data_IF_197789194523
#
_entry.id   IF_197789194523
#
_cell.length_a   1.000
_cell.length_b   1.000
_cell.length_c   1.000
_cell.angle_alpha   90.00
_cell.angle_beta   90.00
_cell.angle_gamma   90.00
#
_symmetry.space_group_name_H-M   'P 1'
#
loop_
_entity.id
_entity.type
_entity.pdbx_description
1 polymer ?
#
# COMPACT_ATOMS: atom_id res chain seq x y z
N UNK A 1 6.74 0.45 5.52
CA UNK A 1 6.72 -0.31 6.85
C UNK A 1 6.81 0.42 8.20
N UNK A 2 5.96 0.54 9.55
CA UNK A 2 6.70 1.47 10.67
C UNK A 2 7.31 0.59 11.14
N UNK A 3 8.24 1.23 12.29
CA UNK A 3 8.97 0.97 13.08
C UNK A 3 8.31 0.08 14.27
N UNK A 4 8.97 -1.05 14.65
CA UNK A 4 8.42 -2.28 15.37
C UNK A 4 7.47 -1.71 17.01
N UNK A 5 5.84 -1.76 16.78
CA UNK A 5 5.73 -1.55 17.90
C UNK A 5 4.12 -0.32 17.91
N UNK A 6 4.04 0.23 16.58
CA UNK A 6 3.00 0.64 16.09
C UNK A 6 1.69 -0.07 15.66
N UNK A 7 1.04 0.04 16.46
CA UNK A 7 -0.37 -0.88 16.17
C UNK A 7 -1.01 0.58 14.93
N UNK A 8 -1.54 -0.49 13.74
CA UNK A 8 -2.49 0.52 12.87
C UNK A 8 -3.52 0.38 13.36
N UNK A 9 -4.26 1.27 14.36
CA UNK A 9 -5.28 1.39 14.11
C UNK A 9 -6.07 2.97 13.23
N UNK A 10 -7.48 2.64 12.99
CA UNK A 10 -8.33 3.54 12.39
C UNK A 10 -7.55 5.09 12.59
N UNK A 11 -7.69 5.37 13.86
CA UNK A 11 -7.61 6.85 14.18
C UNK A 11 -5.78 7.03 13.66
N UNK A 12 -4.85 6.10 13.82
CA UNK A 12 -3.64 6.24 13.13
C UNK A 12 -3.54 6.43 11.97
N UNK A 13 -4.60 5.50 11.33
CA UNK A 13 -4.32 5.62 9.95
C UNK A 13 -5.09 6.94 9.38
N UNK A 14 -6.19 7.80 10.10
CA UNK A 14 -6.54 8.86 9.69
C UNK A 14 -5.71 10.25 10.22
N UNK A 15 -4.68 10.08 10.92
CA UNK A 15 -3.68 11.02 11.15
C UNK A 15 -2.46 10.86 10.73
N UNK A 16 -2.65 9.70 9.95
CA UNK A 16 -1.43 10.06 8.36
C UNK A 16 -1.99 10.42 7.08
N UNK A 17 -3.07 10.28 7.27
CA UNK A 17 -4.00 11.18 5.66
C UNK A 17 -3.96 12.78 6.39
N UNK A 18 -4.31 12.88 7.63
CA UNK A 18 -4.60 14.43 7.71
C UNK A 18 -2.64 15.20 7.77
N UNK A 19 -1.62 14.09 8.50
CA UNK A 19 -0.32 14.85 8.00
C UNK A 19 -0.19 15.00 6.66
N UNK A 20 -0.26 14.09 5.66
CA UNK A 20 -0.25 14.59 4.18
C UNK A 20 -0.93 15.74 3.36
N UNK A 21 -2.08 15.48 4.45
CA UNK A 21 -2.79 16.65 4.05
C UNK A 21 -2.27 18.23 4.12
N UNK A 22 -1.98 18.69 5.51
CA UNK A 22 -1.40 19.01 6.09
C UNK A 22 0.00 20.01 5.23
N UNK A 23 0.58 18.96 5.21
CA UNK A 23 2.61 19.18 4.55
C UNK A 23 2.06 19.38 3.02
N UNK A 24 1.55 18.84 2.44
CA UNK A 24 1.34 18.56 0.73
C UNK A 24 0.12 18.91 0.47
N UNK A 25 -0.73 19.63 1.06
CA UNK A 25 -2.14 20.32 0.62
C UNK A 25 -3.46 19.43 0.85
N UNK A 26 -4.56 19.59 1.10
CA UNK A 26 -6.08 19.27 0.64
C UNK A 26 -5.76 18.13 -0.38
N UNK A 27 -5.31 18.16 -1.89
CA UNK A 27 -5.39 17.84 -2.95
C UNK A 27 -4.28 16.36 -3.15
N UNK A 28 -3.26 16.64 -1.93
CA UNK A 28 -2.03 15.30 -2.05
C UNK A 28 -3.45 14.35 -1.08
N UNK A 29 -3.82 14.91 -0.41
CA UNK A 29 -4.20 14.15 1.10
C UNK A 29 -5.12 12.72 0.30
N UNK A 30 -4.58 10.89 1.27
CA UNK A 30 -4.86 10.25 0.57
C UNK A 30 -6.32 10.05 0.63
N UNK A 31 -6.63 9.15 -0.42
CA UNK A 31 -7.98 8.83 -0.31
C UNK A 31 -8.52 7.57 0.82
N UNK A 32 -6.94 6.76 0.54
CA UNK A 32 -7.25 5.89 1.64
C UNK A 32 -5.60 5.58 2.29
N UNK A 33 -5.75 5.13 3.10
CA UNK A 33 -3.96 4.53 3.56
C UNK A 33 -4.98 2.24 4.07
N UNK A 34 -3.63 1.97 3.43
CA UNK A 34 -3.79 0.36 3.85
C UNK A 34 -2.61 -0.27 4.19
N UNK A 35 -2.78 -0.81 5.32
CA UNK A 35 -1.19 -1.32 5.90
C UNK A 35 -0.87 -1.94 5.96
N UNK A 36 0.14 -2.61 5.20
CA UNK A 36 0.55 -3.75 4.81
C UNK A 36 1.67 -4.50 5.44
N UNK A 37 2.16 -6.00 5.28
CA UNK A 37 3.72 -6.37 5.94
C UNK A 37 4.53 -5.95 5.40
N UNK A 38 4.34 -5.84 3.99
CA UNK A 38 5.86 -6.24 3.14
C UNK A 38 5.28 -5.18 1.76
N UNK A 39 6.00 -4.97 0.67
CA UNK A 39 5.64 -4.44 -0.17
C UNK A 39 6.38 -5.33 -1.34
N UNK A 40 5.82 -4.78 -2.78
CA UNK A 40 6.00 -5.73 -3.97
C UNK A 40 7.60 -5.10 -3.70
N UNK A 41 8.28 -5.76 -3.81
CA UNK A 41 9.76 -5.35 -4.77
C UNK A 41 10.87 -6.28 -5.21
N UNK A 42 11.73 -5.81 -6.35
CA UNK A 42 12.23 -6.49 -7.16
C UNK A 42 13.22 -8.03 -6.30
N UNK A 43 14.02 -8.20 -6.92
CA UNK A 43 15.48 -8.85 -6.27
C UNK A 43 16.12 -8.16 -6.22
N UNK A 44 16.44 -6.78 -6.54
CA UNK A 44 17.58 -5.53 -6.63
C UNK A 44 16.77 -4.72 -4.97
N UNK A 45 15.42 -5.03 -4.74
CA UNK A 45 14.63 -4.19 -3.56
C UNK A 45 14.20 -3.01 -4.07
N UNK A 46 14.18 -2.53 -5.76
CA UNK A 46 12.93 -1.58 -5.99
C UNK A 46 11.63 -1.79 -5.71
N UNK A 47 10.69 -0.72 -4.78
CA UNK A 47 9.77 -0.86 -4.82
C UNK A 47 8.81 -1.30 -6.12
N UNK A 48 8.18 -2.29 -6.89
CA UNK A 48 7.43 -2.14 -8.06
C UNK A 48 6.32 -1.22 -8.09
N UNK A 49 6.17 0.11 -8.17
CA UNK A 49 4.68 0.83 -8.10
C UNK A 49 3.95 0.59 -8.68
N UNK A 50 4.33 0.13 -10.08
CA UNK A 50 2.74 -0.47 -11.31
C UNK A 50 2.08 -1.37 -10.24
N UNK A 51 2.38 -2.41 -9.56
CA UNK A 51 1.70 -3.27 -9.41
C UNK A 51 0.82 -2.77 -8.09
N UNK A 52 1.04 -1.61 -7.28
CA UNK A 52 0.33 -0.79 -6.28
C UNK A 52 -0.67 -0.06 -6.80
N UNK A 53 -0.13 0.23 -8.03
CA UNK A 53 -1.09 1.07 -9.37
C UNK A 53 -2.58 0.19 -9.54
N UNK A 54 -2.42 -0.82 -9.82
CA UNK A 54 -3.31 -1.93 -10.20
C UNK A 54 -3.78 -2.39 -9.57
N UNK A 55 -3.41 -2.65 -8.40
CA UNK A 55 -4.19 -3.33 -7.22
C UNK A 55 -5.47 -1.91 -7.01
N UNK A 56 -4.77 -0.70 -6.54
CA UNK A 56 -5.47 0.46 -6.18
C UNK A 56 -6.79 0.52 -7.17
N UNK A 57 -6.43 0.19 -8.60
CA UNK A 57 -7.60 -0.01 -9.88
C UNK A 57 -8.44 -0.99 -10.02
N UNK A 58 -7.95 -1.79 -8.68
CA UNK A 58 -9.06 -3.33 -8.83
C UNK A 58 -8.29 -4.23 -10.59
N UNK A 59 -7.40 -3.89 -11.16
CA UNK A 59 -6.81 -4.52 -12.17
C UNK A 59 -5.70 -5.55 -11.99
N UNK A 60 -5.72 -6.73 -12.63
CA UNK A 60 -4.81 -7.78 -13.05
C UNK A 60 -3.31 -7.22 -12.80
N UNK A 61 -2.62 -7.81 -11.75
CA UNK A 61 -1.27 -7.93 -11.50
C UNK A 61 -0.45 -7.54 -12.65
N UNK A 62 -0.78 -8.70 -13.48
CA UNK A 62 0.22 -8.80 -14.76
C UNK A 62 1.24 -9.80 -14.38
N UNK A 63 2.50 -9.15 -14.98
CA UNK A 63 3.91 -10.25 -14.63
C UNK A 63 5.06 -9.25 -13.47
N UNK A 64 4.76 -10.66 -12.33
CA UNK A 64 5.30 -10.74 -10.98
C UNK A 64 6.68 -11.57 -10.96
N UNK A 65 7.12 -12.11 -11.79
CA UNK A 65 8.32 -13.18 -12.11
C UNK A 65 9.43 -12.38 -11.35
N UNK A 66 9.49 -10.87 -11.36
CA UNK A 66 10.94 -10.55 -10.79
C UNK A 66 10.92 -10.07 -9.59
N UNK A 67 9.45 -10.35 -8.81
CA UNK A 67 9.31 -9.90 -7.12
C UNK A 67 10.44 -10.93 -6.80
N UNK A 68 10.75 -10.43 -5.40
CA UNK A 68 11.40 -11.16 -4.50
C UNK A 68 10.68 -12.31 -3.82
N UNK A 69 9.27 -11.75 -3.48
CA UNK A 69 8.10 -12.44 -3.02
C UNK A 69 6.95 -12.21 -3.87
N UNK A 70 6.89 -13.08 -4.96
CA UNK A 70 5.19 -12.99 -5.51
C UNK A 70 4.57 -12.58 -4.66
N UNK A 71 4.33 -13.34 -3.34
CA UNK A 71 2.69 -13.39 -2.80
C UNK A 71 2.37 -12.40 -1.95
N UNK A 72 3.36 -11.47 -2.16
CA UNK A 72 2.93 -9.75 -1.49
C UNK A 72 2.02 -9.07 -2.43
N UNK A 73 2.08 -9.41 -3.48
CA UNK A 73 1.00 -8.40 -4.76
C UNK A 73 -0.05 -9.17 -4.48
N UNK A 74 -0.44 -10.23 -4.50
CA UNK A 74 -1.82 -10.94 -3.61
C UNK A 74 -2.55 -10.81 -2.78
N UNK A 75 -1.33 -10.70 -1.63
CA UNK A 75 -1.82 -10.69 -0.27
C UNK A 75 -2.30 -9.01 -0.16
N UNK A 76 -1.63 -8.47 -0.36
CA UNK A 76 -1.77 -6.67 -0.86
C UNK A 76 -3.51 -5.91 -1.60
N UNK A 77 -3.56 -6.87 -2.62
CA UNK A 77 -4.43 -7.04 -3.52
C UNK A 77 -5.73 -7.43 -2.55
N UNK A 78 -5.59 -8.60 -2.10
CA UNK A 78 -6.81 -9.20 -0.90
C UNK A 78 -7.12 -7.78 0.09
N UNK A 79 -6.09 -7.45 0.48
CA UNK A 79 -6.36 -6.83 1.90
C UNK A 79 -7.29 -5.15 1.37
N UNK A 80 -6.62 -4.79 0.13
CA UNK A 80 -7.25 -3.46 -0.38
C UNK A 80 -8.41 -4.05 -1.20
N UNK A 81 -8.92 -5.14 -1.45
CA UNK A 81 -10.45 -5.61 -1.94
C UNK A 81 -11.38 -5.71 -0.34
N UNK A 82 -10.48 -6.11 0.36
CA UNK A 82 -11.69 -6.18 1.35
C UNK A 82 -12.03 -4.94 2.26
N UNK A 83 -11.06 -3.95 1.94
CA UNK A 83 -11.26 -2.19 2.43
C UNK A 83 -12.00 -1.43 1.79
N UNK A 84 -12.45 -1.64 0.43
CA UNK A 84 -12.74 -1.06 -0.28
C UNK A 84 -14.50 -1.64 -0.52
N UNK A 85 -14.85 -3.09 -0.09
CA UNK A 85 -15.75 -2.93 0.38
C UNK A 85 -16.90 -2.56 1.94
#
# INVERSE_FOLDING_TARGET
MLAQGVEYSEDFMSELRDHVGNEAGDIAKPGQVIAVDDLPKTNSGKIMRRLLENIAEGEELGDTSTLSNPDVAETIQQQAQEQMQ
#
